data_IF_723579238348
#
_entry.id   IF_723579238348
#
_cell.length_a   1.000
_cell.length_b   1.000
_cell.length_c   1.000
_cell.angle_alpha   90.00
_cell.angle_beta   90.00
_cell.angle_gamma   90.00
#
_symmetry.space_group_name_H-M   'P 1'
#
loop_
_entity.id
_entity.type
_entity.pdbx_description
1 polymer ?
#
# COMPACT_ATOMS: atom_id res chain seq x y z
N UNK A 1 20.58 -58.20 12.36
CA UNK A 1 20.41 -56.94 12.54
C UNK A 1 20.52 -56.21 11.21
N UNK A 2 19.11 -55.59 10.67
CA UNK A 2 19.61 -55.12 9.02
C UNK A 2 19.02 -53.71 9.65
N UNK A 3 19.86 -52.70 9.80
CA UNK A 3 19.16 -51.14 9.98
C UNK A 3 18.42 -50.97 8.77
N UNK A 4 17.02 -50.49 8.76
CA UNK A 4 16.64 -49.84 7.61
C UNK A 4 16.55 -48.21 7.86
N UNK A 5 17.44 -47.87 6.84
CA UNK A 5 17.27 -46.28 6.43
C UNK A 5 15.57 -46.07 6.21
N UNK A 6 14.50 -45.39 6.72
CA UNK A 6 13.38 -44.42 6.10
C UNK A 6 13.66 -42.92 5.84
N UNK A 7 13.57 -43.20 4.09
CA UNK A 7 13.46 -42.20 3.34
C UNK A 7 12.57 -41.04 3.75
N UNK A 8 12.24 -40.13 4.21
CA UNK A 8 11.37 -39.05 4.03
C UNK A 8 11.55 -38.21 2.87
N UNK A 9 10.19 -38.60 1.97
CA UNK A 9 10.55 -37.65 1.16
C UNK A 9 9.99 -36.82 1.34
N UNK A 10 10.18 -35.26 1.09
CA UNK A 10 9.45 -34.16 1.61
C UNK A 10 8.31 -33.61 0.06
N UNK A 11 7.49 -33.25 0.32
CA UNK A 11 6.69 -33.10 -1.04
C UNK A 11 7.33 -31.89 -0.58
N UNK A 12 8.03 -30.90 -2.04
CA UNK A 12 8.35 -29.97 -2.38
C UNK A 12 6.85 -29.09 -2.21
N UNK A 13 6.46 -28.10 -1.13
CA UNK A 13 5.28 -27.39 -1.10
C UNK A 13 6.00 -26.03 -1.66
N UNK A 14 5.69 -25.46 -3.09
CA UNK A 14 6.20 -24.21 -3.44
C UNK A 14 5.25 -23.12 -2.37
N UNK A 15 6.31 -22.94 -1.84
CA UNK A 15 6.06 -21.51 -1.00
C UNK A 15 5.56 -20.33 -2.24
N UNK A 16 4.82 -19.82 -2.20
CA UNK A 16 4.43 -18.79 -2.56
C UNK A 16 5.44 -17.60 -1.66
N UNK A 17 6.76 -17.13 -2.02
CA UNK A 17 7.41 -16.79 -1.34
C UNK A 17 7.03 -14.98 -0.96
N UNK A 18 6.20 -14.58 -0.11
CA UNK A 18 5.85 -13.46 0.11
C UNK A 18 7.28 -13.26 1.20
N UNK A 19 8.10 -12.25 0.74
CA UNK A 19 9.18 -11.93 1.38
C UNK A 19 9.07 -11.01 2.67
N UNK A 20 9.10 -11.64 3.52
CA UNK A 20 8.67 -10.96 4.83
C UNK A 20 9.89 -10.42 5.34
N UNK A 21 9.72 -9.17 5.11
CA UNK A 21 11.29 -8.40 6.33
C UNK A 21 11.11 -8.57 6.95
N UNK A 22 12.61 -9.22 7.42
CA UNK A 22 12.99 -9.44 8.37
C UNK A 22 14.28 -8.33 8.98
N UNK A 23 13.92 -7.45 9.71
CA UNK A 23 14.53 -6.27 10.51
C UNK A 23 15.65 -6.96 10.55
N UNK A 24 16.65 -7.26 10.25
CA UNK A 24 18.00 -7.56 10.83
C UNK A 24 18.46 -6.38 11.52
N UNK A 25 18.32 -6.85 13.36
CA UNK A 25 18.93 -5.68 13.75
C UNK A 25 20.58 -5.90 14.16
N UNK A 26 21.25 -4.89 13.19
CA UNK A 26 22.73 -5.16 13.57
C UNK A 26 23.23 -5.17 14.68
N UNK A 27 23.22 -6.12 15.26
CA UNK A 27 23.96 -6.30 16.73
C UNK A 27 25.51 -5.49 16.64
N UNK A 28 25.22 -3.87 16.45
CA UNK A 28 26.48 -3.03 17.32
C UNK A 28 27.16 -3.48 18.59
N UNK A 29 28.30 -4.07 18.67
CA UNK A 29 29.23 -4.14 19.59
C UNK A 29 29.49 -2.84 20.18
N UNK A 30 28.72 -2.57 21.54
CA UNK A 30 29.05 -1.65 22.16
C UNK A 30 30.19 -1.32 22.25
N UNK A 31 31.47 -0.49 22.45
CA UNK A 31 33.14 -0.42 22.54
C UNK A 31 32.23 0.53 24.20
N UNK A 32 32.24 -0.01 25.07
CA UNK A 32 32.38 1.03 26.13
C UNK A 32 33.41 1.82 26.69
N UNK A 33 33.82 3.26 26.11
CA UNK A 33 34.35 4.17 26.59
C UNK A 33 34.04 5.16 25.94
N UNK A 34 32.93 6.51 26.77
CA UNK A 34 32.88 7.57 26.84
C UNK A 34 32.70 7.99 27.91
N UNK A 35 33.35 8.93 27.98
CA UNK A 35 32.96 9.93 29.41
C UNK A 35 32.16 10.61 29.66
N UNK A 36 31.64 10.51 30.98
CA UNK A 36 30.79 11.02 31.48
C UNK A 36 30.76 12.85 31.44
N UNK A 37 29.93 13.16 30.62
CA UNK A 37 29.29 14.36 30.35
C UNK A 37 28.40 14.78 31.73
N UNK A 38 28.99 16.23 32.60
CA UNK A 38 28.28 16.59 33.52
C UNK A 38 26.78 17.11 32.70
N UNK A 39 25.98 16.71 32.57
CA UNK A 39 24.75 17.59 31.75
C UNK A 39 24.12 18.08 32.83
N UNK A 40 24.40 19.18 33.27
CA UNK A 40 23.37 20.36 33.98
C UNK A 40 21.97 20.07 33.04
N UNK A 41 21.37 20.42 34.04
CA UNK A 41 19.66 19.84 33.01
C UNK A 41 19.33 21.56 33.04
N UNK A 42 19.64 21.95 31.73
CA UNK A 42 18.97 23.01 30.82
C UNK A 42 17.25 21.98 30.52
N UNK A 43 16.27 22.54 30.80
CA UNK A 43 15.25 22.38 30.51
C UNK A 43 15.52 23.03 29.47
N UNK A 44 15.26 22.52 27.93
CA UNK A 44 15.32 22.74 26.47
C UNK A 44 13.35 23.04 26.94
N UNK A 45 12.89 24.67 26.76
CA UNK A 45 12.28 25.38 26.32
C UNK A 45 11.55 24.74 24.71
N UNK A 46 10.63 24.22 24.86
CA UNK A 46 9.84 23.31 23.75
C UNK A 46 10.66 24.74 22.78
N UNK A 47 11.04 24.36 21.59
CA UNK A 47 10.48 25.29 20.55
C UNK A 47 9.59 25.56 19.95
N UNK A 48 8.56 27.01 19.91
CA UNK A 48 7.69 27.29 19.40
C UNK A 48 7.60 26.49 18.23
N UNK A 49 6.72 25.52 18.02
CA UNK A 49 5.85 24.51 16.66
C UNK A 49 5.04 25.88 16.19
N UNK A 50 5.68 26.62 15.06
CA UNK A 50 5.06 27.76 14.40
C UNK A 50 4.03 26.30 13.79
N UNK A 51 2.71 26.41 14.16
CA UNK A 51 1.91 25.49 13.48
C UNK A 51 1.96 25.92 11.82
N UNK A 52 2.27 24.59 11.17
CA UNK A 52 2.69 24.55 10.00
C UNK A 52 1.34 24.56 9.06
N UNK A 53 1.17 25.92 8.29
CA UNK A 53 -0.10 25.72 7.47
C UNK A 53 -0.16 25.20 6.11
N UNK A 54 -0.14 23.39 6.42
CA UNK A 54 -0.06 23.02 5.43
C UNK A 54 -1.16 22.57 4.76
N UNK A 55 -0.75 22.96 3.13
CA UNK A 55 -2.48 22.82 2.38
C UNK A 55 -2.36 20.93 2.63
N UNK A 56 -4.14 21.14 3.21
CA UNK A 56 -4.65 19.57 2.92
C UNK A 56 -4.96 19.55 1.52
N UNK A 57 -5.25 18.37 1.18
CA UNK A 57 -5.89 17.30 0.21
C UNK A 57 -7.25 17.61 0.22
N UNK A 58 -8.02 17.31 -0.60
CA UNK A 58 -8.97 16.62 -0.42
C UNK A 58 -9.84 16.08 0.28
N UNK A 59 -10.52 15.48 1.70
CA UNK A 59 -10.90 14.40 1.56
C UNK A 59 -12.10 13.44 0.90
N UNK A 60 -11.36 12.37 0.78
CA UNK A 60 -11.82 11.24 0.07
C UNK A 60 -13.34 11.32 0.73
N UNK A 61 -14.59 11.16 0.49
CA UNK A 61 -15.77 10.84 1.43
C UNK A 61 -15.94 9.54 1.56
N UNK A 62 -15.23 8.43 0.66
CA UNK A 62 -15.51 7.00 0.91
C UNK A 62 -14.18 6.13 1.45
N UNK A 63 -13.80 7.20 2.05
CA UNK A 63 -12.36 6.64 2.87
C UNK A 63 -12.63 7.24 4.52
N UNK A 64 -11.91 6.95 4.95
CA UNK A 64 -11.79 7.01 6.43
C UNK A 64 -10.45 8.14 6.24
N UNK A 65 -11.34 9.24 7.38
CA UNK A 65 -10.24 10.33 7.45
C UNK A 65 -9.23 10.78 7.00
N UNK A 66 -8.58 10.31 8.46
CA UNK A 66 -6.92 9.81 8.44
C UNK A 66 -6.71 8.34 8.47
N UNK A 67 -5.17 8.10 8.42
CA UNK A 67 -4.83 6.91 8.47
C UNK A 67 -5.73 6.01 7.66
N UNK A 68 -6.19 5.92 6.90
CA UNK A 68 -6.81 5.12 6.05
C UNK A 68 -6.46 3.98 5.39
N UNK A 69 -5.08 4.00 4.95
CA UNK A 69 -4.28 3.01 4.46
C UNK A 69 -2.87 3.19 4.58
N UNK A 70 -2.08 2.49 3.89
CA UNK A 70 -0.84 2.59 4.37
C UNK A 70 -0.10 3.87 4.07
N UNK A 71 -0.36 4.60 3.01
CA UNK A 71 0.12 6.43 2.83
C UNK A 71 -0.86 6.76 3.65
N UNK A 72 -1.83 6.57 4.26
CA UNK A 72 -2.87 7.56 5.03
C UNK A 72 -3.92 8.24 3.98
N UNK A 73 -3.81 8.71 3.39
CA UNK A 73 -4.93 9.39 2.55
C UNK A 73 -5.18 9.24 0.81
N UNK A 74 -6.20 9.08 0.57
CA UNK A 74 -6.80 9.13 -0.75
C UNK A 74 -5.11 9.07 -1.54
N UNK A 75 -4.79 10.60 -2.04
CA UNK A 75 -3.66 11.15 -2.72
C UNK A 75 -2.11 10.51 -2.14
N UNK A 76 -2.32 9.46 -1.64
CA UNK A 76 -1.06 8.94 -1.28
C UNK A 76 0.19 9.86 -0.42
N UNK A 77 -0.37 10.58 0.21
CA UNK A 77 0.68 12.15 0.72
C UNK A 77 1.73 11.31 2.02
N UNK A 78 1.33 10.19 2.71
CA UNK A 78 2.27 9.84 3.63
C UNK A 78 2.58 10.90 4.61
N UNK A 79 1.04 11.74 4.76
CA UNK A 79 1.45 12.77 6.04
C UNK A 79 0.10 12.44 6.40
N UNK A 80 -0.10 12.68 7.98
CA UNK A 80 -0.90 12.94 9.34
C UNK A 80 -1.46 13.99 9.60
N UNK A 81 -2.35 14.05 9.62
CA UNK A 81 -2.72 15.32 10.65
C UNK A 81 -2.75 14.94 12.51
N UNK A 82 -2.25 13.91 12.40
CA UNK A 82 -2.04 13.57 13.96
C UNK A 82 -1.14 14.28 14.25
N UNK A 83 -1.36 15.05 16.00
CA UNK A 83 -0.20 15.63 16.99
C UNK A 83 0.68 14.46 17.28
N UNK A 84 2.16 14.77 16.46
CA UNK A 84 2.50 13.69 16.96
C UNK A 84 3.92 13.90 18.35
N UNK A 85 4.35 13.03 19.05
CA UNK A 85 4.78 13.47 19.79
C UNK A 85 6.20 14.25 19.94
N UNK A 86 6.15 15.22 19.86
CA UNK A 86 7.29 16.28 19.87
C UNK A 86 8.42 16.72 21.04
N UNK A 87 9.09 16.22 21.16
CA UNK A 87 10.31 16.89 22.33
C UNK A 87 10.76 15.55 22.88
N UNK A 88 11.91 16.01 23.75
CA UNK A 88 12.39 14.71 24.78
C UNK A 88 11.65 14.31 25.78
N UNK A 89 11.34 13.19 25.64
CA UNK A 89 10.77 11.75 26.30
C UNK A 89 11.86 11.72 27.73
N UNK A 90 12.39 11.95 28.98
CA UNK A 90 12.56 11.41 29.93
C UNK A 90 12.50 9.87 29.98
N UNK A 91 11.32 9.40 29.60
CA UNK A 91 11.30 7.91 30.18
C UNK A 91 10.29 7.40 28.60
N UNK A 92 10.87 6.18 28.01
CA UNK A 92 9.52 5.69 26.98
C UNK A 92 8.93 4.27 27.41
N UNK A 93 8.21 4.02 27.36
CA UNK A 93 7.49 2.74 27.88
C UNK A 93 7.46 1.87 26.47
N UNK A 94 8.02 1.00 26.54
CA UNK A 94 8.13 -0.16 25.18
C UNK A 94 7.44 -1.56 25.30
N UNK A 95 6.18 -1.63 24.89
CA UNK A 95 5.60 -2.79 25.09
C UNK A 95 5.68 -3.74 23.95
N UNK A 96 5.77 -5.08 23.78
CA UNK A 96 6.19 -5.91 22.50
C UNK A 96 4.68 -6.97 22.85
N UNK A 97 4.44 -7.29 21.82
CA UNK A 97 3.40 -8.78 21.46
C UNK A 97 4.06 -9.47 20.63
N UNK A 98 4.57 -10.95 20.72
CA UNK A 98 5.40 -11.61 20.00
C UNK A 98 3.51 -12.21 18.88
N UNK A 99 3.63 -11.70 17.95
CA UNK A 99 2.36 -12.56 16.44
C UNK A 99 2.94 -13.39 15.85
N UNK A 100 1.76 -14.90 16.19
CA UNK A 100 2.36 -15.99 15.17
C UNK A 100 2.41 -15.70 13.64
N UNK A 101 2.04 -14.22 13.34
CA UNK A 101 1.98 -14.04 11.94
C UNK A 101 2.57 -12.85 11.54
N UNK A 102 3.02 -12.89 10.26
CA UNK A 102 3.91 -11.64 9.62
C UNK A 102 3.42 -10.19 9.89
N UNK A 103 4.78 -9.30 10.25
CA UNK A 103 4.54 -8.03 10.48
C UNK A 103 3.40 -7.05 9.50
N UNK A 104 2.53 -6.79 9.96
CA UNK A 104 1.48 -5.85 9.45
C UNK A 104 2.39 -4.43 8.57
N UNK A 105 1.83 -3.77 7.78
CA UNK A 105 3.51 -2.76 7.09
C UNK A 105 2.49 -1.40 7.33
N UNK A 106 1.78 -1.49 7.60
CA UNK A 106 0.62 -0.27 8.30
C UNK A 106 -0.29 -0.86 9.85
N UNK A 107 -0.51 0.46 10.51
CA UNK A 107 -1.69 0.10 11.20
C UNK A 107 -2.45 1.76 11.38
N UNK A 108 -3.93 1.21 10.79
CA UNK A 108 -5.27 1.84 10.58
C UNK A 108 -5.73 2.22 11.83
N UNK A 109 -6.46 3.81 12.16
CA UNK A 109 -7.25 3.82 13.35
C UNK A 109 -9.21 4.04 13.12
N UNK A 110 -9.94 3.35 13.59
CA UNK A 110 -11.05 3.22 13.23
C UNK A 110 -11.37 4.87 14.04
N UNK A 111 -12.55 5.48 13.73
CA UNK A 111 -13.32 6.46 14.39
C UNK A 111 -13.74 6.76 16.20
N UNK A 112 -13.31 4.84 16.19
CA UNK A 112 -13.61 4.62 17.73
C UNK A 112 -12.27 4.38 18.24
N UNK A 113 -11.14 4.57 17.67
CA UNK A 113 -9.79 4.67 18.06
C UNK A 113 -9.42 3.01 18.41
N UNK A 114 -9.65 2.59 17.78
CA UNK A 114 -8.86 0.88 17.40
C UNK A 114 -8.40 0.98 16.42
N UNK A 115 -7.06 0.01 16.81
CA UNK A 115 -5.78 -0.06 15.91
C UNK A 115 -6.47 -1.38 14.90
N UNK A 116 -6.16 -0.78 13.66
CA UNK A 116 -6.95 -2.07 12.72
C UNK A 116 -5.30 -2.47 12.09
N UNK A 117 -4.88 -3.79 12.45
CA UNK A 117 -3.74 -4.35 11.91
C UNK A 117 -3.92 -5.20 11.17
N UNK A 118 -4.02 -4.99 9.88
CA UNK A 118 -3.96 -6.34 8.44
C UNK A 118 -2.75 -6.86 8.29
N UNK A 119 -2.74 -8.39 8.54
CA UNK A 119 -1.74 -9.01 8.72
C UNK A 119 -2.08 -10.43 7.26
N UNK A 120 -0.73 -11.31 7.28
CA UNK A 120 -0.86 -12.28 5.80
C UNK A 120 -2.35 -13.31 6.64
N UNK A 121 -2.05 -13.17 7.47
CA UNK A 121 -2.85 -14.38 8.09
C UNK A 121 -4.33 -14.03 8.15
N UNK A 122 -4.60 -13.02 8.16
CA UNK A 122 -5.43 -12.08 8.98
C UNK A 122 -5.76 -10.23 9.05
N UNK A 123 -7.22 -9.99 10.21
CA UNK A 123 -6.78 -8.96 9.98
C UNK A 123 -7.37 -8.68 11.83
N UNK A 124 -6.55 -7.86 12.63
CA UNK A 124 -6.82 -8.01 13.99
C UNK A 124 -7.31 -6.34 14.39
N UNK A 125 -7.97 -6.32 15.27
CA UNK A 125 -8.56 -5.17 15.73
C UNK A 125 -8.04 -5.12 17.26
N UNK A 126 -7.14 -3.69 17.92
CA UNK A 126 -6.65 -3.58 19.02
C UNK A 126 -6.96 -2.81 19.68
N UNK A 127 -6.99 -2.75 20.82
CA UNK A 127 -7.05 -1.13 21.74
C UNK A 127 -5.33 -1.12 22.51
N UNK A 128 -4.51 0.03 22.00
CA UNK A 128 -3.57 0.10 22.24
C UNK A 128 -3.65 1.44 23.69
N UNK A 129 -4.41 1.14 23.67
CA UNK A 129 -4.80 2.51 25.19
C UNK A 129 -4.99 1.22 26.49
N UNK A 130 -5.04 0.28 26.40
CA UNK A 130 -5.04 -0.83 27.44
C UNK A 130 -3.25 -0.72 28.06
N UNK A 131 -3.62 -0.68 29.62
CA UNK A 131 -2.04 -1.41 29.96
C UNK A 131 -1.29 -2.24 29.17
N UNK A 132 -1.94 -3.32 28.77
CA UNK A 132 -1.45 -4.37 28.27
C UNK A 132 -2.19 -4.19 26.45
N UNK A 133 -1.52 -3.97 25.40
CA UNK A 133 -1.89 -4.42 24.48
C UNK A 133 -3.08 -5.36 23.93
N UNK A 134 -3.93 -5.24 23.94
CA UNK A 134 -5.62 -6.21 23.76
C UNK A 134 -5.66 -6.78 22.46
N UNK A 135 -6.23 -7.66 22.02
CA UNK A 135 -6.47 -7.88 20.24
C UNK A 135 -8.02 -7.87 21.12
N UNK A 136 -8.90 -7.47 20.35
CA UNK A 136 -10.48 -7.60 20.32
C UNK A 136 -11.08 -8.06 19.61
N UNK A 137 -10.63 -8.13 18.62
CA UNK A 137 -11.11 -8.92 17.60
C UNK A 137 -10.11 -9.88 16.70
N UNK A 138 -10.50 -10.89 15.66
CA UNK A 138 -9.64 -11.11 14.63
C UNK A 138 -10.74 -11.93 13.49
N UNK A 139 -10.17 -11.48 12.32
CA UNK A 139 -10.84 -11.96 10.85
C UNK A 139 -9.51 -13.18 10.50
N UNK A 140 -10.14 -14.30 9.97
CA UNK A 140 -9.01 -15.22 9.85
C UNK A 140 -9.78 -16.31 8.40
N UNK A 141 -9.03 -15.99 7.17
CA UNK A 141 -9.62 -16.58 6.36
C UNK A 141 -9.66 -17.83 6.28
N UNK A 142 -8.85 -18.97 7.13
CA UNK A 142 -8.93 -19.93 7.71
C UNK A 142 -10.41 -20.19 8.41
N UNK A 143 -10.59 -19.39 9.38
CA UNK A 143 -11.53 -19.39 10.00
C UNK A 143 -12.91 -19.44 9.84
N UNK A 144 -12.90 -18.40 9.11
CA UNK A 144 -14.15 -17.90 8.13
C UNK A 144 -14.64 -19.05 6.58
N UNK A 145 -13.47 -18.80 6.17
CA UNK A 145 -13.92 -19.60 4.96
C UNK A 145 -13.34 -20.69 4.57
N UNK A 146 -12.42 -21.18 5.33
CA UNK A 146 -11.39 -22.86 5.29
C UNK A 146 -10.13 -22.68 4.63
N UNK A 147 -10.12 -21.66 4.18
CA UNK A 147 -8.53 -20.71 4.41
C UNK A 147 -8.62 -20.33 2.48
N UNK A 148 -7.45 -20.84 1.85
CA UNK A 148 -6.76 -21.67 0.48
C UNK A 148 -6.89 -19.73 0.17
N UNK A 149 -6.65 -18.64 0.82
CA UNK A 149 -6.25 -17.55 0.54
C UNK A 149 -5.27 -16.17 1.58
N UNK A 150 -4.80 -15.22 1.09
CA UNK A 150 -4.90 -14.52 2.52
C UNK A 150 -4.51 -13.42 2.26
N UNK A 151 -4.58 -12.04 3.04
CA UNK A 151 -5.24 -10.82 3.02
C UNK A 151 -4.16 -9.87 2.36
N UNK A 152 -3.94 -9.38 1.23
CA UNK A 152 -3.04 -8.40 0.58
C UNK A 152 -3.02 -7.44 1.58
N UNK A 153 -2.34 -7.14 2.92
CA UNK A 153 -2.55 -6.13 4.03
C UNK A 153 -1.49 -5.07 3.31
N UNK A 154 -0.73 -5.17 2.82
CA UNK A 154 -0.41 -3.49 2.49
C UNK A 154 -1.44 -2.34 1.70
N UNK A 155 -2.37 -3.06 0.64
CA UNK A 155 -3.62 -2.79 -0.19
C UNK A 155 -4.53 -2.63 0.55
N UNK A 156 -4.69 -3.02 2.14
CA UNK A 156 -5.89 -3.05 2.69
C UNK A 156 -6.34 -1.73 3.54
N UNK A 157 -7.61 -1.24 2.97
CA UNK A 157 -7.72 0.74 3.89
C UNK A 157 -8.91 0.16 4.53
N UNK A 158 -9.36 1.50 5.53
CA UNK A 158 -10.57 1.67 6.01
C UNK A 158 -11.37 2.72 4.91
N UNK A 159 -12.62 2.33 4.94
CA UNK A 159 -13.60 3.24 4.23
C UNK A 159 -14.40 3.97 5.22
N UNK A 160 -15.24 5.21 4.70
CA UNK A 160 -15.53 5.86 5.93
C UNK A 160 -16.68 5.72 6.62
N UNK A 161 -16.89 4.07 6.79
CA UNK A 161 -17.70 3.59 7.63
C UNK A 161 -17.24 2.85 8.81
N UNK A 162 -16.17 2.95 8.58
CA UNK A 162 -14.87 1.66 9.13
C UNK A 162 -14.95 0.56 9.09
N UNK A 163 -15.27 0.29 7.40
CA UNK A 163 -15.35 -1.12 6.80
C UNK A 163 -13.98 -1.55 6.59
N UNK A 164 -13.26 -2.62 6.73
CA UNK A 164 -11.93 -2.85 6.21
C UNK A 164 -12.18 -3.63 4.67
N UNK A 165 -11.31 -2.82 3.83
CA UNK A 165 -11.69 -2.92 2.14
C UNK A 165 -10.30 -3.85 2.42
N UNK A 166 -10.26 -5.00 1.74
CA UNK A 166 -8.83 -5.62 1.84
C UNK A 166 -8.86 -7.00 0.44
N UNK A 167 -7.41 -6.29 -0.64
CA UNK A 167 -7.65 -7.62 -1.43
C UNK A 167 -7.02 -8.92 -1.18
N UNK A 168 -7.33 -10.08 -1.86
CA UNK A 168 -6.76 -11.25 -1.50
C UNK A 168 -5.83 -11.87 -2.58
N UNK A 169 -5.40 -12.98 -2.23
CA UNK A 169 -4.84 -13.26 -3.13
C UNK A 169 -4.93 -14.62 -3.98
N UNK A 170 -6.45 -14.79 -3.58
CA UNK A 170 -7.40 -15.71 -4.98
C UNK A 170 -7.96 -14.65 -5.35
N UNK A 171 -7.64 -13.00 -5.91
CA UNK A 171 -8.46 -12.02 -6.65
C UNK A 171 -9.96 -11.62 -6.29
N UNK A 172 -9.90 -11.99 -4.65
CA UNK A 172 -11.12 -10.98 -3.89
C UNK A 172 -11.39 -10.08 -3.89
N UNK A 173 -12.06 -8.99 -3.42
CA UNK A 173 -11.99 -7.95 -2.85
C UNK A 173 -13.05 -7.81 -1.79
N UNK A 174 -12.95 -8.14 -0.18
CA UNK A 174 -13.94 -7.94 0.80
C UNK A 174 -13.73 -6.99 1.13
N UNK A 175 -14.91 -6.45 1.84
CA UNK A 175 -15.38 -5.55 3.14
C UNK A 175 -16.14 -6.39 4.06
N UNK A 176 -15.27 -5.82 5.36
CA UNK A 176 -15.28 -6.38 6.21
C UNK A 176 -16.25 -5.10 7.63
N UNK A 177 -16.94 -5.36 8.25
CA UNK A 177 -17.79 -4.93 9.43
C UNK A 177 -16.98 -5.80 10.67
N UNK A 178 -16.23 -4.98 11.36
CA UNK A 178 -15.79 -5.47 12.47
C UNK A 178 -16.26 -4.98 13.87
N UNK A 179 -16.99 -3.66 13.84
CA UNK A 179 -17.64 -3.09 14.58
C UNK A 179 -18.89 -2.62 14.49
N UNK A 180 -19.57 -2.71 15.64
CA UNK A 180 -20.98 -2.43 15.67
C UNK A 180 -20.78 -0.68 15.62
N UNK A 181 -22.75 -0.31 15.31
CA UNK A 181 -22.99 1.61 15.19
C UNK A 181 -22.49 2.12 16.54
N UNK A 182 -22.23 1.57 17.34
CA UNK A 182 -21.56 2.02 18.90
C UNK A 182 -19.69 1.91 19.39
N UNK A 183 -19.77 1.51 18.31
CA UNK A 183 -18.43 0.86 18.06
C UNK A 183 -17.40 -0.14 19.01
N UNK A 184 -18.53 -0.89 19.36
CA UNK A 184 -18.13 -2.24 20.10
C UNK A 184 -17.63 -3.10 18.71
N UNK A 185 -16.56 -3.87 19.00
CA UNK A 185 -16.05 -5.10 18.28
C UNK A 185 -16.93 -6.32 18.01
N UNK A 186 -16.94 -6.51 16.91
CA UNK A 186 -18.23 -7.78 16.93
C UNK A 186 -17.17 -9.08 16.95
N UNK A 187 -18.16 -10.07 18.16
CA UNK A 187 -17.50 -11.29 18.28
C UNK A 187 -17.33 -12.27 16.88
N UNK A 188 -17.74 -11.78 15.82
CA UNK A 188 -17.10 -12.44 14.83
C UNK A 188 -17.19 -11.32 13.54
N UNK A 189 -16.50 -11.35 12.81
CA UNK A 189 -16.79 -9.80 11.93
C UNK A 189 -17.52 -10.28 10.50
N UNK A 190 -18.15 -9.55 10.49
CA UNK A 190 -19.53 -9.87 9.10
C UNK A 190 -18.62 -9.33 7.55
N UNK A 191 -18.58 -10.16 6.73
CA UNK A 191 -18.23 -10.05 5.46
C UNK A 191 -19.57 -9.56 4.71
N UNK A 192 -19.77 -8.20 4.42
CA UNK A 192 -20.18 -7.33 3.98
C UNK A 192 -20.51 -7.37 2.56
N UNK A 193 -19.05 -7.39 1.77
CA UNK A 193 -19.02 -7.71 0.33
C UNK A 193 -18.05 -8.68 -0.29
N UNK A 194 -17.80 -9.32 -0.88
CA UNK A 194 -16.74 -10.56 -1.70
C UNK A 194 -17.15 -10.27 -2.99
N UNK A 195 -16.28 -9.78 -3.46
CA UNK A 195 -16.20 -10.01 -5.14
C UNK A 195 -15.09 -10.37 -5.90
N UNK A 196 -15.34 -11.42 -6.63
CA UNK A 196 -14.22 -11.85 -7.36
C UNK A 196 -13.82 -10.89 -8.47
N UNK A 197 -12.84 -10.19 -8.46
CA UNK A 197 -12.77 -9.14 -9.26
C UNK A 197 -11.38 -9.45 -10.66
N UNK A 198 -11.08 -10.29 -10.86
CA UNK A 198 -10.80 -11.44 -11.72
C UNK A 198 -11.97 -12.07 -12.59
N UNK A 199 -12.36 -12.61 -12.37
CA UNK A 199 -13.50 -12.97 -12.92
C UNK A 199 -14.62 -12.07 -13.64
N UNK A 200 -14.82 -10.78 -12.68
CA UNK A 200 -15.57 -9.69 -13.11
C UNK A 200 -15.04 -9.20 -14.54
N UNK A 201 -13.60 -8.78 -14.06
CA UNK A 201 -12.90 -8.28 -15.13
C UNK A 201 -13.03 -9.41 -16.51
N UNK A 202 -12.99 -10.69 -16.30
CA UNK A 202 -12.70 -11.69 -17.45
C UNK A 202 -14.20 -11.64 -17.96
N UNK A 203 -15.19 -11.14 -17.52
CA UNK A 203 -16.70 -11.78 -17.76
C UNK A 203 -16.68 -10.32 -18.81
N UNK A 204 -15.82 -9.48 -18.39
CA UNK A 204 -16.70 -7.92 -19.07
C UNK A 204 -15.28 -7.89 -20.39
N UNK A 205 -14.46 -8.72 -20.55
CA UNK A 205 -13.30 -8.48 -21.72
C UNK A 205 -13.65 -9.66 -22.43
N UNK A 206 -14.38 -10.74 -21.82
CA UNK A 206 -14.56 -11.91 -22.23
C UNK A 206 -13.86 -12.61 -23.03
N UNK A 207 -12.53 -12.30 -22.02
CA UNK A 207 -11.03 -12.82 -22.09
C UNK A 207 -10.58 -13.48 -20.42
N UNK A 208 -9.87 -14.14 -20.38
CA UNK A 208 -8.85 -14.56 -19.28
C UNK A 208 -7.90 -13.74 -19.08
N UNK A 209 -7.38 -12.72 -18.21
CA UNK A 209 -6.63 -12.02 -17.08
C UNK A 209 -5.64 -13.40 -16.75
N UNK A 210 -4.26 -13.13 -16.99
CA UNK A 210 -3.34 -13.86 -16.58
C UNK A 210 -2.35 -13.01 -15.16
N UNK A 211 -2.64 -11.92 -14.64
CA UNK A 211 -2.04 -10.63 -13.61
C UNK A 211 -3.34 -11.17 -12.71
N UNK A 212 -2.69 -10.87 -11.34
CA UNK A 212 -3.46 -11.09 -10.49
C UNK A 212 -3.94 -9.85 -9.27
N UNK A 213 -5.23 -9.72 -9.28
CA UNK A 213 -5.92 -8.20 -8.25
C UNK A 213 -4.05 -8.03 -7.22
N UNK A 214 -4.12 -6.48 -7.24
CA UNK A 214 -2.94 -6.25 -6.64
C UNK A 214 -3.20 -5.13 -5.42
N UNK A 215 -4.18 -4.08 -6.11
CA UNK A 215 -4.87 -3.28 -5.14
C UNK A 215 -5.76 -2.58 -5.35
N UNK A 216 -6.66 -1.84 -4.75
CA UNK A 216 -7.87 -1.45 -4.62
C UNK A 216 -7.85 0.13 -3.90
N UNK A 217 -8.93 1.12 -4.15
CA UNK A 217 -9.32 2.18 -3.32
C UNK A 217 -10.65 2.86 -4.17
N UNK A 218 -10.82 3.86 -3.05
CA UNK A 218 -12.35 4.53 -3.26
C UNK A 218 -11.66 5.45 -4.72
N UNK A 219 -12.24 5.98 -5.64
CA UNK A 219 -12.30 7.50 -5.60
C UNK A 219 -13.36 8.09 -5.18
N UNK A 220 -13.88 9.46 -5.68
CA UNK A 220 -13.94 10.18 -5.39
C UNK A 220 -15.93 10.78 -5.29
N UNK A 221 -15.92 9.81 -6.12
CA UNK A 221 -17.33 9.42 -6.56
C UNK A 221 -17.93 7.93 -5.91
N UNK A 222 -16.95 7.23 -5.32
CA UNK A 222 -17.27 5.37 -4.51
C UNK A 222 -17.07 4.80 -5.55
N UNK A 223 -16.32 4.81 -6.88
CA UNK A 223 -16.04 3.73 -7.71
C UNK A 223 -15.39 3.52 -7.26
N UNK A 224 -14.96 1.38 -6.78
CA UNK A 224 -14.16 0.95 -6.39
C UNK A 224 -13.04 0.47 -7.49
N UNK A 225 -11.66 1.35 -7.66
CA UNK A 225 -10.89 1.27 -8.32
C UNK A 225 -9.72 -0.05 -8.41
N UNK A 226 -9.42 -0.64 -9.21
CA UNK A 226 -8.68 -1.90 -9.01
C UNK A 226 -7.53 -2.07 -9.89
N UNK A 227 -6.29 -2.49 -9.70
CA UNK A 227 -5.03 -2.18 -10.64
C UNK A 227 -5.04 -4.07 -10.57
N UNK A 228 -4.47 -4.51 -11.29
CA UNK A 228 -3.90 -6.17 -11.64
C UNK A 228 -2.37 -5.70 -11.45
N UNK A 229 -1.30 -6.94 -11.10
CA UNK A 229 -0.05 -6.74 -11.31
C UNK A 229 1.04 -7.12 -10.44
N UNK A 230 1.67 -6.57 -9.81
CA UNK A 230 2.45 -7.47 -8.44
C UNK A 230 3.90 -7.65 -8.62
N UNK A 231 5.04 -7.97 -8.69
CA UNK A 231 6.36 -8.29 -8.11
C UNK A 231 6.11 -9.67 -9.45
N UNK A 232 4.91 -10.65 -9.28
CA UNK A 232 4.88 -11.78 -10.32
C UNK A 232 4.99 -12.24 -11.65
N UNK A 233 4.52 -10.29 -12.38
CA UNK A 233 4.59 -10.08 -13.87
C UNK A 233 6.37 -10.47 -14.23
N UNK A 234 7.09 -10.13 -13.63
CA UNK A 234 8.46 -10.34 -14.52
C UNK A 234 9.03 -11.97 -14.07
N UNK A 235 9.31 -12.48 -14.98
CA UNK A 235 9.77 -12.86 -16.40
C UNK A 235 8.77 -12.91 -17.50
N UNK A 236 7.65 -12.79 -16.86
CA UNK A 236 6.52 -13.51 -18.03
C UNK A 236 5.63 -11.95 -18.41
N UNK A 237 6.59 -11.74 -19.67
CA UNK A 237 6.40 -10.60 -20.26
C UNK A 237 4.97 -10.72 -21.53
N UNK A 238 4.65 -11.68 -21.17
CA UNK A 238 3.46 -11.52 -21.86
C UNK A 238 2.10 -11.97 -21.46
N UNK A 239 2.32 -11.62 -20.00
CA UNK A 239 1.08 -11.38 -18.80
C UNK A 239 0.10 -9.97 -19.29
N UNK A 240 -1.20 -10.89 -19.46
CA UNK A 240 -2.15 -9.38 -19.67
C UNK A 240 -2.71 -9.17 -18.64
N UNK A 241 -3.04 -7.92 -18.10
CA UNK A 241 -3.26 -7.23 -17.11
C UNK A 241 -4.16 -5.86 -17.70
N UNK A 242 -5.05 -5.40 -16.53
CA UNK A 242 -6.20 -4.32 -16.71
C UNK A 242 -6.04 -3.12 -15.28
N UNK A 243 -6.68 -2.25 -15.75
CA UNK A 243 -6.95 -0.94 -14.75
C UNK A 243 -8.29 -0.90 -14.76
N UNK A 244 -9.04 -1.02 -13.59
CA UNK A 244 -10.60 -0.98 -14.12
C UNK A 244 -10.90 -0.49 -12.45
N UNK A 245 -12.31 0.08 -12.73
CA UNK A 245 -13.14 -0.04 -11.31
C UNK A 245 -15.05 -0.58 -11.24
N UNK A 246 -15.18 -0.82 -10.11
CA UNK A 246 -16.65 -1.55 -9.97
C UNK A 246 -17.50 -0.41 -9.81
N UNK A 247 -18.59 0.04 -10.66
CA UNK A 247 -19.19 1.03 -10.33
C UNK A 247 -19.89 1.18 -8.86
N UNK A 248 -19.91 2.55 -8.55
CA UNK A 248 -20.35 2.75 -7.10
C UNK A 248 -21.88 2.15 -6.65
N UNK A 249 -22.61 2.33 -7.64
CA UNK A 249 -24.29 1.87 -7.87
C UNK A 249 -24.42 0.44 -7.40
N UNK A 250 -23.22 -0.33 -8.03
CA UNK A 250 -23.28 -1.89 -7.69
C UNK A 250 -22.72 -2.29 -6.11
N UNK A 251 -21.68 -1.98 -5.63
CA UNK A 251 -21.23 -1.66 -4.50
C UNK A 251 -22.22 -1.36 -3.91
N UNK A 252 -23.09 -0.16 -3.97
CA UNK A 252 -24.36 0.26 -2.87
C UNK A 252 -25.37 -0.96 -2.99
N UNK A 253 -25.93 -1.35 -4.17
CA UNK A 253 -26.73 -1.98 -4.31
C UNK A 253 -26.31 -4.01 -3.42
N UNK A 254 -24.86 -3.99 -4.00
CA UNK A 254 -24.87 -5.32 -2.78
C UNK A 254 -24.94 -4.87 -1.65
N UNK A 255 -24.24 -3.93 -0.61
CA UNK A 255 -24.21 -3.66 0.42
C UNK A 255 -25.86 -3.26 0.86
N UNK A 256 -26.72 -3.21 0.70
CA UNK A 256 -28.03 -3.45 0.19
C UNK A 256 -28.74 -4.53 0.35
N UNK A 257 -27.89 -5.70 0.15
CA UNK A 257 -28.78 -6.85 0.20
C UNK A 257 -29.47 -7.08 -0.92
N UNK A 258 -28.78 -6.45 -2.67
CA UNK A 258 -29.33 -6.27 -3.64
C UNK A 258 -28.72 -7.40 -4.71
N UNK A 259 -29.04 -8.14 -5.67
CA UNK A 259 -28.03 -9.02 -6.58
C UNK A 259 -27.85 -8.05 -7.27
N UNK A 260 -27.05 -7.96 -8.09
CA UNK A 260 -25.83 -6.91 -8.92
C UNK A 260 -25.66 -7.98 -10.12
N UNK A 261 -25.23 -7.85 -11.61
CA UNK A 261 -24.88 -7.83 -12.63
C UNK A 261 -23.88 -7.46 -12.41
N UNK A 262 -22.41 -7.74 -12.28
CA UNK A 262 -21.02 -7.40 -12.10
C UNK A 262 -20.76 -7.12 -13.71
N UNK A 263 -21.25 -7.88 -14.46
CA UNK A 263 -20.23 -7.98 -16.04
C UNK A 263 -21.25 -6.45 -16.69
N UNK A 264 -22.17 -5.64 -16.14
CA UNK A 264 -22.32 -4.57 -16.56
C UNK A 264 -21.93 -3.24 -15.58
N UNK A 265 -21.35 -3.77 -14.36
CA UNK A 265 -20.73 -2.53 -13.69
C UNK A 265 -19.22 -2.62 -13.23
N UNK A 266 -18.58 -3.28 -13.97
CA UNK A 266 -17.36 -3.84 -14.44
C UNK A 266 -16.71 -2.84 -15.31
N UNK A 267 -15.85 -2.13 -15.31
CA UNK A 267 -15.20 -1.28 -16.59
C UNK A 267 -13.78 -1.62 -16.59
N UNK A 268 -13.28 -1.99 -17.36
CA UNK A 268 -11.79 -2.35 -17.94
C UNK A 268 -11.21 -1.49 -18.76
N UNK A 269 -9.89 -1.12 -18.60
CA UNK A 269 -8.55 -0.86 -19.62
C UNK A 269 -7.76 -1.81 -19.79
N UNK A 270 -7.47 -2.52 -20.80
CA UNK A 270 -6.51 -3.29 -21.09
C UNK A 270 -5.13 -2.83 -20.93
N UNK A 271 -4.59 -2.80 -20.23
CA UNK A 271 -2.88 -2.93 -20.19
C UNK A 271 -1.90 -3.83 -21.94
N UNK A 272 -0.82 -3.00 -21.59
CA UNK A 272 -0.16 -3.94 -22.79
C UNK A 272 0.88 -5.10 -21.91
N UNK A 273 0.76 -5.76 -22.97
CA UNK A 273 1.61 -7.38 -23.03
C UNK A 273 2.60 -6.86 -21.63
N UNK A 274 3.09 -7.77 -20.78
CA UNK A 274 4.02 -7.41 -19.71
C UNK A 274 3.90 -5.57 -18.86
N UNK A 275 2.69 -5.07 -19.28
CA UNK A 275 2.67 -3.98 -18.10
C UNK A 275 1.42 -4.56 -17.01
N UNK A 276 1.78 -3.98 -15.74
CA UNK A 276 1.46 -3.85 -14.61
C UNK A 276 1.55 -2.72 -13.67
N UNK A 277 0.56 -2.70 -12.61
CA UNK A 277 0.99 -2.34 -11.50
C UNK A 277 2.12 -2.81 -10.41
N UNK A 278 3.04 -2.04 -9.95
CA UNK A 278 3.67 -2.71 -8.94
C UNK A 278 2.81 -2.36 -7.44
N UNK A 279 2.33 -1.79 -7.19
CA UNK A 279 2.12 -0.59 -5.59
C UNK A 279 0.31 -0.12 -6.14
N UNK A 280 0.53 0.37 -4.88
CA UNK A 280 -1.02 1.32 -4.81
C UNK A 280 -1.66 2.52 -5.74
N UNK A 281 -3.09 2.44 -5.76
CA UNK A 281 -3.68 3.43 -6.40
C UNK A 281 -3.69 4.88 -5.81
N UNK A 282 -3.42 5.85 -6.27
CA UNK A 282 -3.87 7.13 -5.79
C UNK A 282 -5.08 7.99 -6.28
N UNK A 283 -5.96 8.23 -5.62
CA UNK A 283 -7.33 9.02 -5.53
C UNK A 283 -7.78 10.57 -5.46
N UNK A 284 -7.71 11.20 -6.49
CA UNK A 284 -8.41 12.42 -6.09
C UNK A 284 -9.72 12.92 -6.87
N UNK A 285 -10.32 14.04 -6.81
CA UNK A 285 -11.38 14.80 -8.03
C UNK A 285 -10.88 14.31 -9.13
N UNK A 286 -9.48 14.66 -9.74
CA UNK A 286 -9.45 14.62 -11.20
C UNK A 286 -9.15 12.99 -11.73
N UNK A 287 -9.45 12.31 -10.33
CA UNK A 287 -9.54 10.71 -10.88
C UNK A 287 -8.40 10.08 -10.35
N UNK A 288 -8.68 8.80 -10.42
CA UNK A 288 -7.75 7.60 -9.77
C UNK A 288 -6.13 7.74 -10.77
N UNK A 289 -4.91 7.70 -10.39
CA UNK A 289 -4.02 8.19 -10.56
C UNK A 289 -3.12 6.48 -10.58
N UNK A 290 -2.41 5.72 -11.45
CA UNK A 290 -2.14 4.72 -11.19
C UNK A 290 -0.66 4.84 -11.91
N UNK A 291 0.76 3.79 -10.83
CA UNK A 291 1.75 3.57 -11.92
C UNK A 291 1.80 2.30 -12.12
N UNK A 292 2.24 1.92 -13.16
CA UNK A 292 2.94 0.57 -14.10
C UNK A 292 4.28 0.80 -14.13
N UNK A 293 4.69 -0.02 -14.55
CA UNK A 293 6.11 -0.79 -15.02
C UNK A 293 6.41 0.01 -15.99
N UNK A 294 5.50 0.57 -16.47
CA UNK A 294 5.74 1.39 -18.20
C UNK A 294 5.00 2.68 -18.35
N UNK A 295 4.21 2.78 -17.92
CA UNK A 295 3.38 4.42 -17.95
C UNK A 295 3.00 5.03 -16.14
N UNK A 296 2.89 6.05 -16.30
CA UNK A 296 1.56 6.92 -15.27
C UNK A 296 0.52 7.16 -16.20
N UNK A 297 -0.25 6.75 -15.69
CA UNK A 297 -2.05 7.29 -15.96
C UNK A 297 -2.67 7.77 -15.21
N UNK A 298 -3.65 9.00 -15.98
CA UNK A 298 -4.70 9.27 -14.68
C UNK A 298 -5.73 8.82 -15.57
N UNK A 299 -6.64 8.24 -14.49
CA UNK A 299 -8.15 7.45 -15.14
C UNK A 299 -9.51 8.31 -14.83
N UNK A 300 -10.54 8.26 -15.27
CA UNK A 300 -11.54 8.60 -14.43
C UNK A 300 -12.90 7.88 -15.14
N UNK A 301 -13.80 7.37 -14.36
CA UNK A 301 -14.57 6.29 -14.15
C UNK A 301 -15.72 7.29 -14.77
N UNK A 302 -16.04 6.88 -16.07
CA UNK A 302 -17.43 7.68 -17.03
C UNK A 302 -18.26 6.59 -17.47
N UNK A 303 -18.91 6.61 -18.93
CA UNK A 303 -19.25 5.45 -19.22
C UNK A 303 -18.29 4.50 -19.86
N UNK A 304 -17.17 4.17 -18.93
CA UNK A 304 -16.06 3.52 -19.06
C UNK A 304 -14.94 3.78 -18.24
N UNK A 305 -14.07 3.37 -18.40
CA UNK A 305 -12.75 3.84 -18.09
C UNK A 305 -12.14 4.77 -19.10
N UNK A 306 -11.76 5.95 -19.11
CA UNK A 306 -11.35 6.85 -19.44
C UNK A 306 -9.91 7.40 -19.24
N UNK A 307 -8.94 7.25 -20.37
CA UNK A 307 -8.04 7.84 -19.73
C UNK A 307 -7.41 8.94 -20.00
N UNK A 308 -7.46 10.16 -19.31
CA UNK A 308 -7.48 11.33 -19.61
C UNK A 308 -6.25 11.65 -19.74
N UNK A 309 -5.04 10.76 -19.07
CA UNK A 309 -3.43 11.02 -20.26
C UNK A 309 -2.85 9.53 -19.66
N UNK A 310 -1.97 9.54 -20.36
CA UNK A 310 -1.15 8.06 -20.04
C UNK A 310 0.36 8.78 -20.64
N UNK A 311 1.28 8.79 -19.39
CA UNK A 311 2.84 9.41 -19.76
C UNK A 311 3.88 8.02 -19.52
N UNK A 312 3.86 8.11 -20.65
CA UNK A 312 5.55 7.04 -20.34
C UNK A 312 7.09 7.43 -19.64
N UNK A 313 7.44 6.29 -19.14
CA UNK A 313 8.64 6.99 -18.64
C UNK A 313 9.52 5.63 -18.76
N UNK A 314 10.95 5.78 -18.24
CA UNK A 314 11.90 4.81 -18.08
C UNK A 314 12.06 4.68 -16.58
N UNK A 315 12.41 2.79 -16.43
CA UNK A 315 12.37 2.15 -15.21
C UNK A 315 13.65 1.16 -15.48
N UNK A 316 15.15 0.82 -14.86
CA UNK A 316 15.48 -0.08 -14.53
C UNK A 316 15.01 -1.39 -14.04
N UNK A 317 14.21 -1.35 -12.80
CA UNK A 317 13.45 -1.91 -12.18
C UNK A 317 13.02 -3.55 -13.29
N UNK A 318 12.56 -3.41 -14.32
CA UNK A 318 12.43 -4.49 -15.16
C UNK A 318 13.37 -5.06 -15.34
N UNK A 319 14.66 -4.74 -15.35
CA UNK A 319 15.90 -5.91 -15.26
C UNK A 319 16.74 -6.35 -14.48
N UNK A 320 15.30 -6.24 -12.86
CA UNK A 320 16.29 -7.09 -12.19
C UNK A 320 15.62 -8.34 -11.33
N UNK A 321 14.61 -8.76 -12.53
CA UNK A 321 13.65 -9.83 -12.05
C UNK A 321 14.03 -11.36 -12.72
N UNK A 322 15.01 -11.52 -13.38
CA UNK A 322 14.76 -12.75 -14.43
C UNK A 322 16.06 -13.25 -15.34
N UNK A 323 16.54 -12.54 -15.32
CA UNK A 323 18.15 -13.46 -16.05
C UNK A 323 19.44 -13.21 -15.25
N UNK A 324 19.30 -13.52 -13.89
CA UNK A 324 20.53 -13.81 -13.04
C UNK A 324 21.30 -12.54 -12.66
N UNK A 325 20.75 -11.42 -12.71
CA UNK A 325 21.49 -10.20 -12.15
C UNK A 325 20.61 -9.54 -10.98
N UNK A 326 21.45 -10.20 -10.07
CA UNK A 326 21.07 -10.12 -8.55
C UNK A 326 21.64 -8.90 -8.05
N UNK A 327 21.84 -7.60 -9.08
CA UNK A 327 22.97 -6.48 -8.47
C UNK A 327 21.87 -5.47 -8.24
N UNK A 328 21.06 -5.19 -8.37
CA UNK A 328 19.61 -4.48 -8.56
C UNK A 328 18.41 -4.91 -7.55
N UNK A 329 17.89 -4.50 -6.56
CA UNK A 329 16.94 -4.28 -6.15
C UNK A 329 15.70 -5.81 -5.88
N UNK A 330 15.18 -5.45 -4.55
CA UNK A 330 14.23 -7.18 -4.28
C UNK A 330 12.73 -6.78 -5.51
N UNK A 331 12.59 -7.57 -5.91
CA UNK A 331 11.39 -7.96 -6.76
C UNK A 331 9.88 -6.60 -6.42
N UNK A 332 10.07 -6.20 -5.69
CA UNK A 332 9.12 -4.88 -5.55
C UNK A 332 9.26 -3.81 -6.10
N UNK A 333 11.19 -3.31 -6.17
CA UNK A 333 11.32 -2.36 -6.93
C UNK A 333 11.17 -2.24 -8.73
N UNK A 334 10.40 -3.25 -9.07
CA UNK A 334 9.87 -3.01 -10.80
C UNK A 334 8.67 -2.20 -10.86
N UNK A 335 9.79 -1.36 -12.46
CA UNK A 335 9.23 -0.11 -12.54
C UNK A 335 9.36 0.93 -12.00
N UNK A 336 8.54 2.22 -11.28
CA UNK A 336 8.91 3.33 -10.58
C UNK A 336 8.83 3.04 -8.91
N UNK A 337 8.76 1.24 -8.69
CA UNK A 337 8.70 0.01 -7.34
C UNK A 337 7.78 1.12 -6.25
N UNK A 338 7.03 2.15 -6.44
CA UNK A 338 6.21 3.16 -5.88
C UNK A 338 4.52 3.27 -6.30
N UNK A 339 4.29 3.95 -5.06
CA UNK A 339 2.69 4.49 -5.41
C UNK A 339 2.89 5.87 -5.66
N UNK A 340 2.26 6.35 -6.59
CA UNK A 340 2.36 7.47 -7.40
C UNK A 340 1.63 8.22 -5.57
N UNK A 341 2.50 9.87 -5.31
CA UNK A 341 1.78 10.98 -4.34
C UNK A 341 1.14 11.98 -5.37
N UNK A 342 0.18 12.25 -4.71
CA UNK A 342 -0.48 13.47 -5.19
C UNK A 342 -0.71 14.75 -4.65
N UNK A 343 -0.20 15.91 -4.98
CA UNK A 343 -1.39 17.19 -5.09
C UNK A 343 -2.07 17.80 -5.56
N UNK A 344 -2.83 18.85 -5.53
CA UNK A 344 -3.79 19.46 -6.77
C UNK A 344 -3.40 19.39 -7.61
N UNK A 345 -2.11 19.42 -7.76
CA UNK A 345 -1.45 20.21 -9.50
C UNK A 345 -0.55 19.08 -9.78
N UNK A 346 0.00 18.19 -9.28
CA UNK A 346 1.30 17.82 -9.41
C UNK A 346 1.16 16.00 -8.85
N UNK A 347 1.49 14.76 -9.94
CA UNK A 347 1.48 13.74 -9.74
C UNK A 347 3.10 13.41 -9.64
N UNK A 348 3.83 12.84 -8.03
CA UNK A 348 4.74 12.65 -7.77
C UNK A 348 4.74 10.86 -7.59
N UNK A 349 6.45 10.63 -8.31
CA UNK A 349 7.19 8.99 -7.77
C UNK A 349 8.31 9.13 -8.59
N UNK A 350 9.04 8.32 -7.61
CA UNK A 350 10.43 8.02 -8.78
C UNK A 350 9.92 6.69 -9.80
N UNK A 351 11.64 6.39 -10.56
CA UNK A 351 11.78 5.81 -11.83
C UNK A 351 12.31 4.88 -11.79
N UNK A 352 12.76 4.65 -10.93
CA UNK A 352 13.75 3.40 -9.79
C UNK A 352 14.69 3.44 -11.34
N UNK A 353 15.46 4.35 -12.41
CA UNK A 353 16.36 4.43 -13.11
C UNK A 353 17.82 4.56 -11.90
N UNK A 354 19.19 4.25 -12.84
CA UNK A 354 20.30 4.55 -12.31
C UNK A 354 20.76 6.56 -12.93
N UNK A 355 21.21 7.13 -12.02
CA UNK A 355 20.61 7.34 -11.19
C UNK A 355 18.82 7.41 -11.22
N UNK A 356 18.31 7.18 -9.50
CA UNK A 356 17.19 7.00 -9.17
C UNK A 356 16.48 8.75 -9.88
N UNK A 357 15.57 8.97 -10.85
CA UNK A 357 15.05 10.39 -10.48
C UNK A 357 13.49 10.31 -9.89
N UNK A 358 13.44 11.49 -9.22
CA UNK A 358 11.81 12.05 -8.29
C UNK A 358 11.41 12.61 -9.74
N UNK A 359 9.68 12.32 -10.46
CA UNK A 359 9.46 12.79 -11.40
C UNK A 359 8.33 13.58 -10.67
N UNK A 360 8.09 14.57 -11.54
CA UNK A 360 6.64 15.14 -11.21
C UNK A 360 6.20 15.47 -13.07
N UNK A 361 4.67 15.37 -12.43
CA UNK A 361 3.69 15.27 -13.94
C UNK A 361 2.98 16.42 -13.44
N UNK A 362 2.85 17.24 -14.52
CA UNK A 362 0.79 18.04 -14.46
C UNK A 362 0.17 17.38 -13.98
N UNK A 363 -0.28 17.37 -13.42
CA UNK A 363 -2.32 16.29 -13.00
C UNK A 363 -2.76 16.78 -14.02
N UNK A 364 -3.11 17.85 -14.53
CA UNK A 364 -4.06 18.17 -15.64
C UNK A 364 -3.62 17.48 -17.31
N UNK A 365 -2.67 17.18 -17.46
CA UNK A 365 -1.71 17.18 -18.83
C UNK A 365 -0.97 15.69 -19.05
N UNK A 366 -0.02 15.30 -17.65
CA UNK A 366 0.34 14.33 -17.58
C UNK A 366 1.76 14.57 -18.12
N UNK A 367 1.79 16.04 -18.35
CA UNK A 367 3.76 16.44 -18.69
C UNK A 367 4.57 16.32 -17.51
N UNK A 368 5.80 15.67 -17.96
CA UNK A 368 6.96 16.20 -17.21
C UNK A 368 7.18 17.23 -16.88
N UNK A 369 6.80 18.27 -15.76
CA UNK A 369 7.03 19.61 -15.63
C UNK A 369 8.37 19.71 -14.58
N UNK A 370 8.89 18.21 -13.77
CA UNK A 370 9.85 18.31 -13.43
C UNK A 370 10.80 16.75 -13.11
N UNK A 371 11.74 16.76 -13.73
CA UNK A 371 12.86 15.62 -13.32
C UNK A 371 14.34 15.83 -12.16
N UNK A 372 14.52 15.44 -11.23
CA UNK A 372 15.53 15.70 -10.17
C UNK A 372 16.11 14.08 -9.73
N UNK A 373 17.67 13.58 -9.85
CA UNK A 373 18.14 13.09 -9.47
C UNK A 373 17.88 13.14 -8.08
N UNK A 374 17.37 11.87 -7.33
CA UNK A 374 17.63 11.46 -5.81
C UNK A 374 18.80 10.49 -5.01
N UNK A 375 19.25 10.73 -4.16
CA UNK A 375 19.74 9.37 -3.83
C UNK A 375 21.29 9.27 -4.49
N UNK A 376 21.73 10.28 -4.87
CA UNK A 376 23.01 10.51 -5.79
C UNK A 376 23.95 10.53 -5.18
N UNK A 377 24.46 10.86 -4.00
CA UNK A 377 25.27 11.15 -2.72
C UNK A 377 25.59 10.33 -1.82
N UNK A 378 25.00 8.85 -2.14
CA UNK A 378 25.32 7.79 -1.58
C UNK A 378 26.90 7.27 -1.79
N UNK A 379 27.35 6.65 -0.64
CA UNK A 379 28.99 6.30 -0.89
C UNK A 379 28.87 5.34 -1.98
N UNK A 380 30.24 4.83 -2.66
CA UNK A 380 30.37 4.19 -3.16
C UNK A 380 29.72 2.31 -2.74
N UNK A 381 28.98 1.99 -3.45
CA UNK A 381 28.61 0.48 -2.93
C UNK A 381 27.25 0.38 -2.62
N UNK A 382 26.69 1.26 -2.06
CA UNK A 382 25.43 1.60 -1.51
C UNK A 382 24.39 1.02 -3.48
N UNK A 383 23.53 0.54 -2.92
CA UNK A 383 22.10 0.13 -3.70
C UNK A 383 21.30 1.04 -4.07
N UNK A 384 20.44 2.01 -4.76
CA UNK A 384 19.16 2.83 -4.61
C UNK A 384 18.25 1.55 -5.18
N UNK A 385 16.91 1.36 -4.51
CA UNK A 385 15.44 1.59 -5.08
C UNK A 385 14.89 2.03 -4.24
N UNK A 386 13.86 2.16 -4.45
CA UNK A 386 12.55 3.06 -3.87
C UNK A 386 11.47 2.34 -4.08
N UNK A 387 10.93 2.06 -3.20
CA UNK A 387 9.78 1.20 -3.06
C UNK A 387 8.09 1.98 -2.24
N UNK A 388 8.65 2.92 -1.85
CA UNK A 388 7.93 3.70 -0.67
C UNK A 388 7.65 4.82 -1.83
N UNK A 389 6.24 5.32 -1.41
CA UNK A 389 5.67 6.50 -1.70
C UNK A 389 6.41 8.01 -1.39
N UNK A 390 6.72 8.70 -2.06
CA UNK A 390 7.34 10.34 -2.36
C UNK A 390 6.41 10.43 -0.81
N UNK A 391 7.05 11.12 0.69
CA UNK A 391 6.12 12.11 1.28
C UNK A 391 6.03 13.67 0.88
N UNK A 392 4.43 13.74 0.75
CA UNK A 392 4.85 15.04 0.41
C UNK A 392 4.23 16.55 1.61
N UNK A 393 4.75 17.65 1.62
CA UNK A 393 4.57 18.56 2.48
C UNK A 393 4.02 19.87 1.42
N UNK A 394 3.24 20.56 1.20
CA UNK A 394 2.72 21.36 0.95
C UNK A 394 2.21 22.55 1.49
N UNK A 395 3.26 23.55 1.51
CA UNK A 395 2.72 24.43 2.71
C UNK A 395 1.58 25.56 2.36
N UNK A 396 0.73 25.36 1.18
CA UNK A 396 0.10 26.36 0.50
C UNK A 396 0.64 27.72 0.32
N UNK A 397 1.97 27.88 -0.28
CA UNK A 397 2.11 29.07 -0.37
C UNK A 397 3.17 29.10 -1.35
N UNK A 398 3.24 27.66 -2.45
CA UNK A 398 3.54 27.73 -3.46
C UNK A 398 4.73 26.42 -3.55
N UNK A 399 5.54 26.12 -1.95
CA UNK A 399 6.53 25.31 -2.07
C UNK A 399 5.54 24.29 -1.74
N UNK A 400 6.55 22.68 -2.55
CA UNK A 400 5.94 21.00 -1.93
C UNK A 400 7.46 20.79 -2.25
N UNK A 401 7.19 20.33 -0.54
CA UNK A 401 8.47 20.04 0.01
C UNK A 401 8.29 18.29 -0.25
N UNK A 402 9.70 17.21 -0.70
CA UNK A 402 9.51 15.91 -0.91
C UNK A 402 10.50 15.06 -0.51
N UNK A 403 10.22 13.98 0.59
CA UNK A 403 10.84 13.27 1.09
C UNK A 403 10.90 12.22 0.52
N UNK A 404 12.32 11.37 -0.10
CA UNK A 404 12.43 10.09 -0.82
C UNK A 404 13.00 8.88 0.28
N UNK A 405 12.77 7.64 0.30
CA UNK A 405 13.26 6.92 1.21
C UNK A 405 14.17 5.81 0.36
N UNK A 406 15.40 5.55 0.69
CA UNK A 406 15.90 4.22 -0.14
C UNK A 406 15.47 3.13 0.72
N UNK A 407 14.99 1.81 -0.31
CA UNK A 407 14.92 0.83 0.63
C UNK A 407 16.13 -0.22 0.78
N UNK A 408 16.70 0.24 -0.64
CA UNK A 408 18.37 -0.61 0.14
C UNK A 408 19.36 0.06 0.85
N UNK A 409 19.66 -1.11 1.72
CA UNK A 409 20.87 -0.60 2.67
C UNK A 409 22.17 -1.14 1.73
N UNK A 410 23.00 -1.10 2.66
CA UNK A 410 24.51 -1.33 2.12
C UNK A 410 24.68 -2.46 2.66
#
# INVERSE_FOLDING_TARGET
>A
MKKKKLQCSVPTLLLAGVLCLTLAACGAKQSSDMPASDTDSAVSAALPVKAMNAKRVDENPYMAKSDANIHHDGYNTDSTDEVLPLGIYPEINVSYEKTNANASPAIYFDSYGHAVVPLLGGIAIRDLNAEETTTLGYFSPKQHDGGGYVIQSSYTFLDSENRIVCPTSNNHVLMLRATDESGNVLPEFEKVLDIDIKAAAEAALGKELTQNLLSVVFDYDGNLWFATGGFRIYPQRQQQGVIGYIAHSAIDAILNGKQTDLSKAVFVHELTPGEGAENGIAASKEGAVILTNQNCYLLRAEDGVNVVWCTPYKSVGAKVSGEGDKTTGGGLAWGGGCSPTLTPNLVLFTDNQDPVNLLALDMKTGEVVASTPVLDDLPEGYQVAVENSAIVYDDGEGTVSTIVCNWFGA
#
